data_IF_964723265100
#
_entry.id   IF_964723265100
#
_cell.length_a   1.000
_cell.length_b   1.000
_cell.length_c   1.000
_cell.angle_alpha   90.00
_cell.angle_beta   90.00
_cell.angle_gamma   90.00
#
_symmetry.space_group_name_H-M   'P 1'
#
loop_
_entity.id
_entity.type
_entity.pdbx_description
1 polymer ?
#
# COMPACT_ATOMS: atom_id res chain seq x y z
N UNK A 1 -1.68 12.36 -38.95
CA UNK A 1 -1.92 11.84 -36.98
C UNK A 1 -2.49 13.33 -36.64
N UNK A 2 -3.34 13.49 -35.63
CA UNK A 2 -3.84 14.91 -34.66
C UNK A 2 -3.04 14.49 -33.47
N UNK A 3 -2.25 15.19 -33.51
CA UNK A 3 -1.60 15.73 -32.24
C UNK A 3 -2.52 16.19 -31.14
N UNK A 4 -2.86 15.33 -29.89
CA UNK A 4 -3.43 16.46 -29.00
C UNK A 4 -2.30 16.72 -28.18
N UNK A 5 -2.24 18.35 -28.05
CA UNK A 5 -1.78 18.98 -27.20
C UNK A 5 -2.25 18.57 -25.42
N UNK A 6 -1.58 18.04 -24.69
CA UNK A 6 -1.58 18.53 -23.34
C UNK A 6 -1.51 19.57 -22.59
N UNK A 7 -2.73 20.27 -22.39
CA UNK A 7 -2.30 21.36 -21.29
C UNK A 7 -3.27 21.76 -20.28
N UNK A 8 -2.62 21.03 -19.25
CA UNK A 8 -3.35 20.39 -17.81
C UNK A 8 -2.51 20.46 -16.74
N UNK A 9 -2.00 20.12 -15.70
CA UNK A 9 -1.46 19.27 -14.72
C UNK A 9 -1.69 17.96 -14.35
N UNK A 10 -0.77 17.33 -14.34
CA UNK A 10 -1.02 15.83 -13.61
C UNK A 10 -0.60 15.97 -12.08
N UNK A 11 -1.73 15.20 -11.19
CA UNK A 11 -1.93 15.21 -10.12
C UNK A 11 -1.07 13.78 -9.53
N UNK A 12 -0.02 13.65 -9.27
CA UNK A 12 0.89 12.19 -8.84
C UNK A 12 0.27 12.08 -7.58
N UNK A 13 -1.16 11.51 -7.25
CA UNK A 13 -1.92 10.94 -5.73
C UNK A 13 -0.19 9.93 -5.68
N UNK A 14 0.00 9.62 -4.32
CA UNK A 14 0.93 8.55 -3.43
C UNK A 14 -0.24 7.57 -3.01
N UNK A 15 -1.34 7.18 -3.32
CA UNK A 15 -2.49 6.60 -2.70
C UNK A 15 -2.91 6.53 -1.18
N UNK A 16 -2.33 8.10 -0.76
CA UNK A 16 -2.59 8.61 0.74
C UNK A 16 -4.00 8.77 1.06
N UNK A 17 -4.72 9.24 0.00
CA UNK A 17 -6.23 10.10 -0.10
C UNK A 17 -6.81 8.92 -0.47
N UNK A 18 -6.51 7.44 -0.76
CA UNK A 18 -7.59 5.85 -1.43
C UNK A 18 -7.93 5.85 0.38
N UNK A 19 -9.19 5.25 0.64
CA UNK A 19 -9.22 4.40 2.14
C UNK A 19 -8.41 2.94 2.05
N UNK A 20 -7.97 2.86 1.21
CA UNK A 20 -7.00 1.33 1.00
C UNK A 20 -7.78 0.22 0.11
N UNK A 21 -7.67 -0.66 -0.69
CA UNK A 21 -8.78 -1.44 -1.06
C UNK A 21 -7.97 -2.93 -0.62
N UNK A 22 -8.89 -3.68 -0.15
CA UNK A 22 -8.84 -5.46 -0.16
C UNK A 22 -8.30 -6.02 -1.32
N UNK A 23 -7.26 -6.27 -2.05
CA UNK A 23 -6.84 -6.82 -3.18
C UNK A 23 -6.41 -8.72 -2.41
N UNK A 24 -7.51 -9.40 -3.16
CA UNK A 24 -7.62 -10.51 -2.99
C UNK A 24 -5.96 -11.32 -3.72
N UNK A 25 -5.60 -12.75 -2.84
CA UNK A 25 -4.69 -13.34 -3.44
C UNK A 25 -4.59 -13.05 -5.20
N UNK A 26 -3.52 -13.29 -6.22
CA UNK A 26 -3.04 -13.54 -7.62
C UNK A 26 -4.03 -12.20 -8.31
N UNK A 27 -4.58 -11.29 -7.63
CA UNK A 27 -5.36 -10.06 -8.32
C UNK A 27 -4.23 -8.61 -8.50
N UNK A 28 -4.08 -8.91 -10.19
CA UNK A 28 -3.13 -7.59 -10.48
C UNK A 28 -2.88 -6.09 -9.49
N UNK A 29 -1.66 -6.27 -8.68
CA UNK A 29 -2.22 -5.12 -8.29
C UNK A 29 -1.69 -3.31 -9.38
N UNK A 30 -2.49 -2.33 -8.64
CA UNK A 30 -3.05 -1.57 -10.04
C UNK A 30 -2.12 -0.14 -9.31
N UNK A 31 -1.25 0.30 -10.48
CA UNK A 31 -0.50 1.04 -9.68
C UNK A 31 -0.75 2.39 -8.83
N UNK A 32 -0.23 2.77 -8.08
CA UNK A 32 -0.28 3.55 -6.86
C UNK A 32 -1.31 3.26 -6.38
N UNK A 33 -1.64 1.84 -6.45
CA UNK A 33 -2.51 1.65 -4.83
C UNK A 33 -2.06 1.58 -3.37
N UNK A 34 -3.14 1.37 -2.71
CA UNK A 34 -3.48 1.27 -1.67
C UNK A 34 -3.72 -0.07 -1.57
N UNK A 35 -3.06 -0.67 -0.52
CA UNK A 35 -3.92 -2.09 -0.15
C UNK A 35 -3.66 -2.48 1.78
N UNK A 36 -4.56 -3.09 2.27
CA UNK A 36 -4.41 -4.06 3.11
C UNK A 36 -2.71 -5.13 3.19
N UNK A 37 -2.27 -5.34 3.92
CA UNK A 37 -1.36 -6.32 3.55
C UNK A 37 -0.77 -6.71 5.02
N UNK A 38 -0.08 -7.87 4.77
CA UNK A 38 0.28 -8.64 6.52
C UNK A 38 1.48 -8.90 6.34
N UNK A 39 2.31 -9.10 7.44
CA UNK A 39 3.78 -9.36 7.81
C UNK A 39 4.10 -10.41 8.94
N UNK A 40 4.10 -11.18 8.54
CA UNK A 40 4.89 -12.49 9.87
C UNK A 40 6.08 -11.72 10.28
N UNK A 41 6.12 -12.04 11.33
CA UNK A 41 7.64 -11.79 12.32
C UNK A 41 7.57 -11.80 13.64
N UNK A 42 8.35 -11.49 14.68
CA UNK A 42 8.49 -12.41 16.18
C UNK A 42 7.97 -11.05 17.25
N UNK A 43 7.75 -11.29 17.99
CA UNK A 43 7.05 -10.45 18.98
C UNK A 43 8.09 -9.38 19.55
N UNK A 44 9.23 -9.75 19.46
CA UNK A 44 10.14 -8.86 20.02
C UNK A 44 10.64 -7.68 18.46
N UNK A 45 10.68 -8.31 17.30
CA UNK A 45 10.38 -7.30 15.89
C UNK A 45 8.97 -6.65 15.96
N UNK A 46 8.08 -7.24 16.13
CA UNK A 46 6.83 -6.40 15.81
C UNK A 46 7.07 -5.13 17.10
N UNK A 47 7.34 -5.30 18.13
CA UNK A 47 7.61 -4.08 18.87
C UNK A 47 8.59 -3.42 18.68
N UNK A 48 9.36 -3.15 17.61
CA UNK A 48 10.50 -2.42 17.11
C UNK A 48 10.04 -1.64 15.99
N UNK A 49 9.01 -2.58 15.06
CA UNK A 49 8.77 -1.87 14.26
C UNK A 49 7.52 -1.05 14.53
N UNK A 50 6.69 -1.27 15.51
CA UNK A 50 5.90 -0.58 16.17
C UNK A 50 5.98 1.05 16.71
N UNK A 51 7.41 0.54 17.55
CA UNK A 51 7.97 1.85 17.59
C UNK A 51 8.76 3.13 16.61
N UNK A 52 9.35 2.16 16.04
CA UNK A 52 10.69 2.64 15.22
C UNK A 52 10.65 2.84 13.78
N UNK A 53 9.25 1.84 13.05
CA UNK A 53 8.92 1.92 11.76
C UNK A 53 10.06 0.55 11.23
N UNK A 54 9.71 -0.13 9.67
CA UNK A 54 9.62 -0.75 9.15
C UNK A 54 11.71 -0.36 8.90
N UNK A 55 12.17 -1.32 8.77
CA UNK A 55 13.64 -1.12 7.96
C UNK A 55 13.35 -2.21 7.03
N UNK A 56 14.34 -1.87 6.04
CA UNK A 56 14.53 -2.73 4.41
C UNK A 56 15.43 -3.85 5.25
N UNK A 57 14.91 -4.99 4.68
CA UNK A 57 15.82 -6.18 4.67
C UNK A 57 17.53 -6.17 3.84
N UNK A 58 18.17 -6.97 4.33
CA UNK A 58 19.56 -7.29 3.43
C UNK A 58 19.45 -7.49 2.45
N UNK A 59 18.40 -8.53 1.73
CA UNK A 59 17.73 -9.42 0.23
C UNK A 59 16.45 -10.17 0.70
N UNK A 60 16.38 -10.88 -0.34
CA UNK A 60 15.40 -11.45 -0.51
C UNK A 60 14.80 -12.44 -1.96
N UNK A 61 14.13 -13.02 -1.90
CA UNK A 61 13.79 -13.26 -3.45
C UNK A 61 13.20 -11.85 -4.40
N UNK A 62 12.98 -10.72 -4.02
CA UNK A 62 12.91 -9.45 -4.88
C UNK A 62 13.90 -8.37 -4.07
N UNK A 63 15.11 -8.90 -3.74
CA UNK A 63 16.25 -8.10 -3.07
C UNK A 63 15.46 -7.66 -1.98
N UNK A 64 16.65 -6.07 -1.29
CA UNK A 64 16.18 -5.74 -0.23
C UNK A 64 14.82 -4.89 -0.37
N UNK A 65 14.01 -5.22 0.69
CA UNK A 65 12.98 -4.21 1.00
C UNK A 65 12.39 -4.60 2.13
N UNK A 66 10.95 -4.25 2.17
CA UNK A 66 9.64 -4.75 3.15
C UNK A 66 9.04 -6.03 2.59
N UNK A 67 9.44 -7.33 3.03
CA UNK A 67 8.57 -8.38 2.47
C UNK A 67 7.10 -8.03 3.41
N UNK A 68 6.02 -8.39 2.21
CA UNK A 68 4.29 -8.42 2.69
C UNK A 68 3.92 -8.98 2.12
N UNK A 69 2.73 -9.71 2.16
CA UNK A 69 1.65 -10.91 1.82
C UNK A 69 0.23 -10.26 1.94
N UNK A 70 -0.42 -10.67 0.53
CA UNK A 70 -2.11 -10.40 0.19
C UNK A 70 -2.81 -11.28 1.93
N UNK A 71 -2.17 -12.69 1.64
CA UNK A 71 -2.61 -13.82 2.32
C UNK A 71 -2.14 -13.76 3.70
N UNK A 72 -3.02 -13.25 4.33
CA UNK A 72 -2.63 -13.28 6.12
C UNK A 72 -2.20 -14.54 6.82
N UNK A 73 -2.08 -15.98 6.05
CA UNK A 73 -2.30 -17.61 6.57
C UNK A 73 -0.69 -17.65 5.62
N UNK A 74 -0.63 -16.79 4.78
CA UNK A 74 1.24 -16.84 4.55
C UNK A 74 1.69 -16.07 5.64
N UNK A 75 1.54 -15.13 5.38
CA UNK A 75 2.24 -14.23 6.73
C UNK A 75 2.24 -14.90 8.11
N UNK A 76 1.79 -15.34 8.56
CA UNK A 76 1.52 -16.29 10.18
C UNK A 76 2.39 -17.35 9.77
N UNK A 77 2.89 -17.83 8.39
CA UNK A 77 3.91 -18.69 8.03
C UNK A 77 5.29 -18.54 9.03
N UNK A 78 5.46 -16.95 8.96
CA UNK A 78 6.94 -16.27 9.20
C UNK A 78 7.19 -15.72 10.43
N UNK A 79 8.40 -15.89 10.79
CA UNK A 79 9.09 -16.23 10.67
C UNK A 79 9.25 -18.13 10.57
N UNK A 80 9.44 -18.96 9.20
CA UNK A 80 9.34 -20.32 9.50
C UNK A 80 10.15 -20.75 10.56
N UNK A 81 11.07 -20.57 10.93
CA UNK A 81 11.85 -21.24 12.04
C UNK A 81 11.33 -20.70 13.37
N UNK A 82 10.89 -20.33 13.32
CA UNK A 82 10.37 -19.68 14.79
C UNK A 82 8.86 -20.38 15.26
N UNK A 83 9.40 -20.60 17.12
CA UNK A 83 7.93 -20.88 17.64
C UNK A 83 6.47 -20.37 17.69
N UNK A 84 5.58 -21.03 17.40
CA UNK A 84 4.23 -20.57 16.99
C UNK A 84 4.14 -19.35 18.29
N UNK A 85 4.51 -19.45 19.54
CA UNK A 85 4.40 -18.90 20.72
C UNK A 85 5.28 -17.59 20.64
N UNK A 86 5.92 -17.49 19.26
CA UNK A 86 6.86 -15.64 19.23
C UNK A 86 6.54 -15.46 18.01
N UNK A 87 5.45 -16.30 17.20
CA UNK A 87 4.94 -15.50 16.24
C UNK A 87 3.78 -14.60 16.46
N UNK A 88 3.78 -13.06 15.30
CA UNK A 88 2.59 -12.32 15.56
C UNK A 88 2.39 -11.58 14.34
N UNK A 89 1.16 -11.64 13.46
CA UNK A 89 0.93 -11.22 12.11
C UNK A 89 0.85 -9.80 12.39
N UNK A 90 1.37 -8.72 11.57
CA UNK A 90 0.80 -7.00 11.49
C UNK A 90 0.13 -7.36 10.46
N UNK A 91 -1.06 -6.38 10.78
CA UNK A 91 -1.87 -5.55 9.54
C UNK A 91 -1.48 -4.17 9.17
N UNK A 92 -1.32 -4.57 7.62
CA UNK A 92 -0.33 -2.97 6.96
C UNK A 92 -1.04 -2.53 5.86
N UNK A 93 -1.18 -1.39 6.13
CA UNK A 93 -1.52 0.13 5.20
C UNK A 93 -0.42 0.10 4.34
N UNK A 94 -0.53 -0.37 2.93
CA UNK A 94 0.58 -0.35 1.92
C UNK A 94 0.36 0.45 0.49
N UNK A 95 1.14 1.56 0.50
CA UNK A 95 1.45 2.01 -0.34
C UNK A 95 2.51 1.76 -1.69
N UNK A 96 1.96 0.87 -2.57
CA UNK A 96 2.28 0.40 -3.58
C UNK A 96 3.50 1.03 -4.65
N UNK A 97 2.58 2.33 -5.08
CA UNK A 97 3.76 3.17 -5.80
C UNK A 97 3.67 2.49 -7.29
N UNK A 98 4.58 2.61 -8.41
CA UNK A 98 4.84 1.93 -9.25
C UNK A 98 4.96 0.23 -9.08
N UNK A 99 4.79 -0.39 -9.62
CA UNK A 99 4.75 -2.01 -9.51
C UNK A 99 5.31 -2.40 -10.37
N UNK A 100 6.24 -3.06 -9.90
CA UNK A 100 6.92 -4.51 -11.34
C UNK A 100 6.12 -5.54 -10.76
N UNK A 101 5.64 -6.28 -12.24
CA UNK A 101 5.39 -7.49 -12.17
C UNK A 101 6.92 -8.29 -12.44
N UNK A 102 7.14 -9.21 -11.38
CA UNK A 102 8.38 -10.40 -11.50
C UNK A 102 7.93 -11.67 -11.99
N UNK A 103 7.45 -12.02 -13.05
CA UNK A 103 6.75 -13.48 -13.46
C UNK A 103 7.56 -14.38 -14.41
N UNK A 104 8.69 -14.64 -14.28
CA UNK A 104 9.26 -15.39 -14.62
C UNK A 104 10.57 -15.78 -13.93
N UNK A 105 11.32 -16.88 -14.25
CA UNK A 105 12.19 -17.43 -13.92
C UNK A 105 13.67 -16.11 -14.14
N UNK A 106 14.61 -16.24 -13.49
CA UNK A 106 15.21 -15.12 -14.08
C UNK A 106 15.11 -13.67 -14.53
N UNK A 107 13.96 -13.08 -14.30
CA UNK A 107 13.84 -12.14 -14.75
C UNK A 107 15.04 -10.96 -14.08
N UNK A 108 15.03 -10.13 -15.20
CA UNK A 108 16.43 -9.38 -15.12
C UNK A 108 16.51 -8.24 -14.14
N UNK A 109 14.77 -7.53 -13.82
CA UNK A 109 14.79 -6.89 -12.81
C UNK A 109 14.71 -7.64 -11.32
N UNK A 110 14.63 -8.53 -10.72
CA UNK A 110 14.66 -9.40 -9.65
C UNK A 110 14.46 -8.51 -8.74
N UNK A 111 15.61 -8.39 -8.50
CA UNK A 111 16.37 -7.68 -7.16
C UNK A 111 16.98 -6.22 -7.52
N UNK A 112 16.65 -5.41 -8.77
CA UNK A 112 17.02 -4.18 -9.34
C UNK A 112 15.82 -3.68 -9.76
N UNK A 113 14.61 -4.12 -9.72
CA UNK A 113 13.72 -3.09 -10.12
C UNK A 113 13.39 -1.67 -9.04
N UNK A 114 13.65 -1.37 -8.02
CA UNK A 114 14.14 -0.26 -7.47
C UNK A 114 14.61 0.71 -8.24
N UNK A 115 16.26 -0.02 -9.07
CA UNK A 115 16.91 1.13 -9.52
C UNK A 115 16.63 1.32 -10.77
N UNK A 116 15.24 0.86 -11.50
CA UNK A 116 14.66 1.41 -12.40
C UNK A 116 13.22 2.16 -12.07
N UNK A 117 13.26 2.84 -10.58
CA UNK A 117 12.52 3.30 -10.06
C UNK A 117 10.59 3.17 -9.93
N UNK A 118 11.06 1.41 -9.93
CA UNK A 118 9.52 1.54 -9.21
C UNK A 118 9.51 1.15 -7.51
N UNK A 119 8.67 1.24 -6.89
CA UNK A 119 8.54 1.20 -5.52
C UNK A 119 7.94 0.25 -5.13
N UNK A 120 7.90 -1.06 -5.60
CA UNK A 120 7.55 -1.91 -5.26
C UNK A 120 7.48 -3.51 -6.27
N UNK A 121 8.31 -4.34 -6.09
CA UNK A 121 7.94 -5.94 -6.88
C UNK A 121 7.00 -7.21 -6.72
N UNK A 122 6.78 -7.45 -7.19
CA UNK A 122 5.51 -8.04 -7.40
C UNK A 122 5.82 -9.54 -8.05
N UNK A 123 5.85 -10.97 -7.39
CA UNK A 123 6.32 -12.02 -7.48
C UNK A 123 4.41 -12.52 -7.72
N UNK A 124 3.97 -13.14 -8.52
CA UNK A 124 2.43 -13.25 -9.12
C UNK A 124 2.41 -15.02 -8.62
N UNK A 125 1.74 -15.43 -7.90
CA UNK A 125 1.72 -17.08 -7.46
C UNK A 125 2.33 -18.15 -8.42
N UNK A 126 2.10 -17.41 -9.51
CA UNK A 126 2.59 -18.91 -10.78
C UNK A 126 3.94 -19.15 -10.44
N UNK A 127 4.58 -18.98 -10.02
CA UNK A 127 6.09 -19.66 -9.73
C UNK A 127 6.34 -19.65 -8.22
N UNK A 128 5.41 -19.72 -7.57
CA UNK A 128 5.57 -20.30 -6.00
C UNK A 128 4.41 -19.43 -5.22
N UNK A 129 4.92 -19.04 -4.50
CA UNK A 129 4.12 -17.95 -3.32
C UNK A 129 3.73 -16.49 -3.37
N UNK A 130 3.35 -16.33 -3.35
CA UNK A 130 2.75 -14.89 -3.91
C UNK A 130 3.47 -13.58 -2.73
N UNK A 131 4.16 -12.55 -3.44
CA UNK A 131 4.96 -11.84 -2.54
C UNK A 131 4.99 -10.29 -3.34
N UNK A 132 4.77 -9.30 -2.35
CA UNK A 132 5.38 -8.08 -2.12
C UNK A 132 6.53 -7.74 -1.80
N UNK A 133 7.29 -7.20 -2.23
CA UNK A 133 8.22 -6.19 -1.78
C UNK A 133 8.78 -4.72 -2.18
N UNK A 134 8.32 -4.29 -0.69
CA UNK A 134 8.22 -2.51 -1.06
C UNK A 134 9.96 -1.82 -0.96
N UNK A 135 9.66 -1.03 -1.28
CA UNK A 135 11.44 -0.40 -1.47
C UNK A 135 11.47 0.30 0.13
N UNK A 136 10.80 1.57 -0.43
CA UNK A 136 10.96 2.93 0.98
C UNK A 136 9.91 2.03 1.99
N UNK A 137 10.77 1.93 3.00
CA UNK A 137 9.78 1.44 4.55
C UNK A 137 8.31 2.41 4.95
N UNK A 138 9.29 3.83 4.53
CA UNK A 138 7.87 4.95 4.90
C UNK A 138 6.29 4.47 4.21
N UNK A 139 6.47 3.86 3.31
CA UNK A 139 5.16 3.06 2.25
C UNK A 139 4.27 2.27 3.16
N UNK A 140 4.90 1.74 4.04
CA UNK A 140 4.44 0.61 4.87
C UNK A 140 4.04 1.03 6.15
N UNK A 141 2.33 0.63 6.53
CA UNK A 141 1.99 1.60 7.85
C UNK A 141 1.29 0.46 8.53
N UNK A 142 2.19 0.28 9.87
CA UNK A 142 1.35 -0.72 10.61
C UNK A 142 -0.02 0.07 11.18
N UNK A 143 -1.19 -0.88 10.83
CA UNK A 143 -2.83 -0.14 11.15
C UNK A 143 -3.36 -1.11 11.70
N UNK A 144 -3.17 -2.28 12.42
CA UNK A 144 -3.10 -3.44 13.27
C UNK A 144 -2.43 -4.44 13.41
N UNK A 145 -3.36 -5.27 14.49
CA UNK A 145 -2.81 -6.43 15.02
C UNK A 145 -3.06 -7.84 14.46
N UNK A 146 -3.01 -8.37 13.16
CA UNK A 146 -3.76 -9.42 12.85
C UNK A 146 -4.42 -10.49 13.13
N UNK A 147 -2.74 -11.47 13.71
CA UNK A 147 -2.77 -12.51 14.79
C UNK A 147 -1.32 -12.34 15.83
N UNK A 148 -1.56 -12.77 16.88
CA UNK A 148 -0.72 -13.03 18.41
C UNK A 148 -0.83 -13.95 19.15
N UNK A 149 0.13 -14.91 19.47
CA UNK A 149 0.39 -15.88 20.32
C UNK A 149 -0.66 -16.08 21.21
N UNK A 150 -0.58 -14.84 21.92
CA UNK A 150 -1.58 -14.78 23.39
C UNK A 150 -2.60 -13.54 23.25
N UNK A 151 -3.69 -13.37 23.95
CA UNK A 151 -4.48 -12.33 24.33
C UNK A 151 -4.00 -11.00 25.13
N UNK A 152 -2.66 -11.23 25.75
CA UNK A 152 -2.20 -10.50 26.72
C UNK A 152 -0.74 -9.76 25.80
N UNK A 153 -0.45 -10.60 24.86
CA UNK A 153 0.85 -9.69 23.72
C UNK A 153 -0.18 -9.20 22.72
N UNK A 154 -1.53 -9.78 22.38
CA UNK A 154 -2.40 -8.50 21.59
C UNK A 154 -2.33 -7.31 21.98
N UNK A 155 -2.98 -7.59 23.29
CA UNK A 155 -3.40 -5.98 24.14
C UNK A 155 -2.14 -5.41 24.10
N UNK A 156 -0.84 -6.11 24.36
CA UNK A 156 0.37 -5.12 24.62
C UNK A 156 0.68 -4.49 23.24
N UNK A 157 0.74 -4.71 22.35
CA UNK A 157 0.65 -4.65 20.99
C UNK A 157 -0.15 -3.15 20.33
N UNK A 158 -1.09 -3.49 20.75
CA UNK A 158 -2.18 -3.13 20.34
C UNK A 158 -2.41 -0.95 21.12
N UNK A 159 -2.10 -1.51 22.28
CA UNK A 159 -1.56 -0.30 23.29
C UNK A 159 -0.18 0.51 22.74
N UNK A 160 0.93 -0.22 22.25
CA UNK A 160 1.97 0.36 21.72
C UNK A 160 1.74 1.09 20.46
N UNK A 161 0.63 0.77 19.47
CA UNK A 161 0.25 0.62 18.31
C UNK A 161 -0.64 2.31 18.74
N UNK A 162 -1.02 2.21 19.53
CA UNK A 162 -2.23 3.10 19.73
C UNK A 162 -1.64 4.71 20.60
N UNK A 163 -0.48 3.92 21.34
CA UNK A 163 -0.02 5.37 21.65
C UNK A 163 1.79 5.89 20.63
N UNK A 164 2.14 5.12 20.00
CA UNK A 164 3.09 5.80 18.46
C UNK A 164 2.21 6.83 18.24
N UNK A 165 2.79 8.26 18.01
CA UNK A 165 2.21 9.45 17.19
C UNK A 165 2.25 8.72 15.93
N UNK A 166 0.66 8.91 16.12
CA UNK A 166 0.18 9.04 14.73
C UNK A 166 0.70 10.70 14.04
N UNK A 167 1.90 10.65 12.53
CA UNK A 167 1.95 11.44 12.12
C UNK A 167 1.32 12.31 12.15
N UNK A 168 1.53 13.99 12.08
CA UNK A 168 0.42 15.00 12.39
C UNK A 168 -0.83 14.98 11.77
N UNK A 169 -1.44 14.07 12.91
CA UNK A 169 -2.95 14.77 12.49
C UNK A 169 -3.26 15.82 11.60
N UNK A 170 -3.48 16.03 10.58
CA UNK A 170 -4.02 16.85 9.62
C UNK A 170 -5.36 16.82 9.86
N UNK A 171 -6.23 17.30 11.12
CA UNK A 171 -7.65 17.37 11.08
C UNK A 171 -7.79 16.06 11.81
N UNK A 172 -8.94 16.38 13.16
CA UNK A 172 -9.62 15.12 13.96
C UNK A 172 -10.21 14.44 12.87
N UNK A 173 -10.66 12.87 13.76
CA UNK A 173 -12.12 12.23 13.26
C UNK A 173 -13.08 12.35 12.91
N UNK A 174 -13.47 13.46 11.93
CA UNK A 174 -14.70 13.77 11.48
C UNK A 174 -14.51 12.46 10.48
N UNK A 175 -15.65 12.20 10.14
CA UNK A 175 -15.79 11.04 9.21
C UNK A 175 -15.17 11.89 8.13
N UNK A 176 -14.37 11.27 7.51
CA UNK A 176 -13.53 11.82 6.11
C UNK A 176 -14.48 11.51 4.93
N UNK A 177 -15.03 12.83 4.57
CA UNK A 177 -16.18 13.40 3.45
C UNK A 177 -15.40 12.65 2.21
N UNK A 178 -15.71 11.47 1.37
CA UNK A 178 -15.22 11.03 1.03
C UNK A 178 -15.68 11.66 -0.80
N UNK A 179 -14.95 12.37 -1.83
CA UNK A 179 -15.45 12.69 -2.72
C UNK A 179 -16.34 12.13 -3.65
N UNK A 180 -18.05 12.13 -3.66
CA UNK A 180 -18.39 11.39 -4.59
C UNK A 180 -18.07 11.35 -5.75
N UNK A 181 -16.91 12.40 -6.48
CA UNK A 181 -16.68 12.06 -8.13
C UNK A 181 -15.07 11.12 -8.40
N UNK A 182 -14.63 11.80 -7.23
CA UNK A 182 -13.44 10.89 -7.50
C UNK A 182 -12.78 9.93 -6.58
N UNK A 183 -13.93 9.65 -5.24
CA UNK A 183 -13.64 8.52 -4.37
C UNK A 183 -12.37 8.90 -3.50
N UNK A 184 -11.42 10.13 -3.61
CA UNK A 184 -10.31 10.16 -2.63
C UNK A 184 -10.94 10.81 -1.24
N UNK A 185 -10.77 10.45 0.10
CA UNK A 185 -10.80 10.97 1.10
C UNK A 185 -10.13 12.60 1.05
N UNK A 186 -11.10 13.46 1.22
CA UNK A 186 -10.53 15.17 1.56
C UNK A 186 -9.26 15.47 2.53
N UNK A 187 -8.06 16.07 2.19
CA UNK A 187 -7.26 16.45 2.84
C UNK A 187 -6.78 17.48 3.00
N UNK A 188 -6.46 17.69 4.57
CA UNK A 188 -6.38 19.27 4.74
C UNK A 188 -5.25 20.16 4.00
N UNK A 189 -5.43 21.27 2.98
CA UNK A 189 -4.67 21.32 1.71
C UNK A 189 -5.71 21.25 1.03
N UNK A 190 -5.82 20.33 0.74
CA UNK A 190 -6.65 19.61 -0.99
C UNK A 190 -8.09 19.66 -0.63
N UNK A 191 -8.59 20.68 -0.85
CA UNK A 191 -10.09 20.35 -1.48
C UNK A 191 -10.58 20.41 -3.00
N UNK A 192 -11.29 19.29 -2.36
CA UNK A 192 -12.08 18.66 -3.66
C UNK A 192 -12.89 19.74 -4.56
N UNK A 193 -12.44 20.45 -5.58
CA UNK A 193 -13.15 21.44 -6.86
C UNK A 193 -13.83 20.66 -7.43
N UNK A 194 -15.07 20.56 -7.33
CA UNK A 194 -15.92 20.04 -8.65
C UNK A 194 -16.12 21.16 -9.63
N UNK A 195 -16.35 20.34 -10.84
CA UNK A 195 -16.30 21.95 -11.85
C UNK A 195 -16.96 21.05 -12.93
N UNK A 196 -17.07 21.31 -14.22
CA UNK A 196 -17.75 20.71 -15.71
C UNK A 196 -16.75 20.53 -16.57
N UNK A 197 -16.72 19.24 -16.98
CA UNK A 197 -15.95 18.70 -18.32
C UNK A 197 -15.93 19.74 -19.31
N UNK A 198 -15.30 20.66 -19.19
CA UNK A 198 -14.94 21.62 -20.98
C UNK A 198 -15.35 20.85 -21.88
N UNK A 199 -15.53 19.91 -22.19
CA UNK A 199 -16.00 19.01 -23.63
C UNK A 199 -17.22 18.04 -23.73
N UNK A 200 -17.12 17.58 -22.45
CA UNK A 200 -18.35 17.23 -22.61
C UNK A 200 -19.54 17.60 -21.26
N UNK A 201 -19.19 18.55 -20.34
CA UNK A 201 -20.06 19.21 -19.58
C UNK A 201 -20.22 18.01 -18.44
N UNK A 202 -19.92 16.76 -18.32
CA UNK A 202 -19.89 16.06 -17.25
C UNK A 202 -19.22 16.60 -15.59
N UNK A 203 -19.67 16.47 -14.70
CA UNK A 203 -19.21 17.00 -13.45
C UNK A 203 -17.76 16.11 -13.10
N UNK A 204 -16.85 16.74 -12.90
CA UNK A 204 -15.52 16.30 -12.72
C UNK A 204 -14.52 16.82 -11.52
N UNK A 205 -14.15 15.96 -10.80
CA UNK A 205 -13.16 16.88 -9.40
C UNK A 205 -11.98 16.84 -10.27
N UNK A 206 -11.12 18.20 -9.55
CA UNK A 206 -9.68 18.43 -10.23
C UNK A 206 -8.76 17.30 -9.81
N UNK A 207 -8.88 16.76 -8.49
CA UNK A 207 -7.84 15.49 -8.03
C UNK A 207 -8.66 14.08 -8.56
N UNK A 208 -9.46 13.93 -9.67
CA UNK A 208 -9.40 12.65 -10.41
C UNK A 208 -8.12 12.86 -10.66
N UNK A 209 -7.83 11.01 -11.00
CA UNK A 209 -6.45 10.44 -11.73
C UNK A 209 -6.79 10.56 -13.07
N UNK A 210 -7.98 10.49 -14.20
CA UNK A 210 -8.55 10.52 -15.43
C UNK A 210 -9.74 10.94 -15.17
N UNK A 211 -10.04 11.74 -16.32
CA UNK A 211 -11.67 11.49 -16.88
C UNK A 211 -11.75 11.43 -18.88
N UNK A 212 -12.81 10.32 -18.51
CA UNK A 212 -13.03 10.27 -20.56
C UNK A 212 -14.16 10.64 -20.41
N UNK A 213 -14.22 11.65 -21.86
CA UNK A 213 -15.31 12.21 -22.66
C UNK A 213 -15.78 10.99 -23.18
N UNK A 214 -17.21 10.58 -22.94
CA UNK A 214 -18.46 9.88 -23.77
C UNK A 214 -18.13 10.24 -25.10
N UNK A 215 -17.89 9.78 -25.90
CA UNK A 215 -17.99 10.19 -27.24
C UNK A 215 -19.46 10.22 -27.78
N UNK A 216 -19.80 11.28 -27.94
CA UNK A 216 -20.96 11.06 -28.47
C UNK A 216 -21.75 10.52 -29.61
N UNK A 217 -22.41 10.24 -29.92
CA UNK A 217 -22.38 9.44 -30.98
C UNK A 217 -22.69 9.86 -32.18
#
# INVERSE_FOLDING_TARGET
>A
MAHLQFSGWEVVDDGASFPGVMLGPSQTPQNRGVYTMYHGTRVSSARLIIANGFKQSAGGTLGQGVYVSRDKKKADGYPALCSPSDRVVLELRVRVGRVKRIDQLGHPLQISWHAQGYDTAWLPPTFGLEEDCVFDPKRVKVVGIANAPSTAIQTELQQLLAKTPKSPRRGGAAAADVCSLCKRKTQQGSQHIKQHCWKCGQNICILMSKHFCAVKP
#
